data_IF_764706294377
#
_entry.id   IF_764706294377
#
_cell.length_a   1.000
_cell.length_b   1.000
_cell.length_c   1.000
_cell.angle_alpha   90.00
_cell.angle_beta   90.00
_cell.angle_gamma   90.00
#
_symmetry.space_group_name_H-M   'P 1'
#
loop_
_entity.id
_entity.type
_entity.pdbx_description
1 polymer ?
#
# COMPACT_ATOMS: atom_id res chain seq x y z
N UNK A 1 -7.43 -24.11 -3.75
CA UNK A 1 -7.01 -23.14 -3.67
C UNK A 1 -5.57 -23.58 -4.75
N UNK A 2 -5.26 -22.75 -5.81
CA UNK A 2 -3.66 -22.57 -5.94
C UNK A 2 -3.01 -21.30 -5.70
N UNK A 3 -1.96 -21.89 -5.25
CA UNK A 3 -0.82 -20.83 -4.51
C UNK A 3 -0.59 -20.39 -5.41
N UNK A 4 -0.44 -18.49 -5.27
CA UNK A 4 0.19 -17.77 -6.30
C UNK A 4 0.99 -17.39 -5.84
N UNK A 5 2.38 -17.14 -6.25
CA UNK A 5 3.48 -16.86 -6.25
C UNK A 5 3.92 -15.56 -7.15
N UNK A 6 4.21 -14.75 -7.10
CA UNK A 6 4.81 -13.20 -7.54
C UNK A 6 5.68 -13.63 -8.49
N UNK A 7 5.35 -13.95 -9.88
CA UNK A 7 6.42 -14.14 -11.20
C UNK A 7 6.54 -13.04 -11.76
N UNK A 8 5.69 -12.03 -11.90
CA UNK A 8 5.92 -10.94 -12.83
C UNK A 8 5.33 -9.52 -12.15
N UNK A 9 6.45 -8.98 -11.67
CA UNK A 9 5.60 -7.33 -10.68
C UNK A 9 6.69 -6.23 -11.44
N UNK A 10 5.28 -5.33 -11.05
CA UNK A 10 6.15 -4.17 -11.92
C UNK A 10 7.05 -3.37 -10.73
N UNK A 11 8.13 -3.07 -11.43
CA UNK A 11 9.19 -2.64 -10.14
C UNK A 11 8.60 -1.12 -9.37
N UNK A 12 9.11 -1.05 -8.16
CA UNK A 12 8.21 -0.01 -7.55
C UNK A 12 8.71 1.32 -7.83
N UNK A 13 9.87 1.21 -8.58
CA UNK A 13 10.74 2.34 -9.01
C UNK A 13 10.28 2.68 -10.06
N UNK A 14 9.48 2.22 -11.36
CA UNK A 14 7.97 2.33 -11.88
C UNK A 14 7.65 3.50 -11.37
N UNK A 15 6.45 3.11 -10.34
CA UNK A 15 5.83 4.03 -9.36
C UNK A 15 6.62 5.20 -9.05
N UNK A 16 7.78 5.26 -8.49
CA UNK A 16 8.32 6.29 -8.27
C UNK A 16 8.92 7.56 -8.95
N UNK A 17 9.02 6.90 -9.94
CA UNK A 17 9.31 7.72 -11.16
C UNK A 17 8.49 8.38 -12.12
N UNK A 18 6.64 7.62 -11.89
CA UNK A 18 6.03 8.05 -12.41
C UNK A 18 5.24 9.41 -11.48
N UNK A 19 5.45 9.15 -10.30
CA UNK A 19 5.07 10.12 -9.38
C UNK A 19 6.17 11.45 -9.29
N UNK A 20 7.42 11.24 -9.99
CA UNK A 20 7.99 12.07 -10.27
C UNK A 20 7.79 13.01 -11.47
N UNK A 21 7.30 12.35 -12.18
CA UNK A 21 7.03 12.88 -13.87
C UNK A 21 5.46 13.60 -13.68
N UNK A 22 5.23 13.37 -12.51
CA UNK A 22 3.44 13.89 -12.06
C UNK A 22 3.27 15.06 -11.09
N UNK A 23 4.95 15.47 -10.65
CA UNK A 23 5.14 16.51 -9.67
C UNK A 23 4.65 16.07 -8.05
N UNK A 24 4.21 14.46 -7.95
CA UNK A 24 3.62 14.09 -6.91
C UNK A 24 5.37 13.77 -5.72
N UNK A 25 6.33 14.31 -6.23
CA UNK A 25 7.62 14.14 -5.50
C UNK A 25 8.66 14.90 -6.46
N UNK A 26 9.38 15.22 -5.76
CA UNK A 26 9.72 14.79 -4.33
C UNK A 26 8.75 16.37 -3.33
N UNK A 27 8.74 15.75 -2.57
CA UNK A 27 7.65 16.37 -1.07
C UNK A 27 8.67 17.52 0.02
N UNK A 28 8.62 18.81 0.24
CA UNK A 28 9.18 19.29 0.81
C UNK A 28 9.52 18.61 2.51
N UNK A 29 10.05 19.05 3.69
CA UNK A 29 9.85 17.75 4.74
C UNK A 29 8.53 18.74 5.50
N UNK A 30 8.35 20.25 5.28
CA UNK A 30 7.64 20.88 5.86
C UNK A 30 6.52 21.22 4.89
N UNK A 31 5.78 20.28 4.06
CA UNK A 31 4.68 20.47 3.00
C UNK A 31 3.58 19.55 3.35
N UNK A 32 3.15 19.82 4.70
CA UNK A 32 1.88 19.19 5.43
C UNK A 32 0.78 18.80 4.25
N UNK A 33 0.29 20.10 3.62
CA UNK A 33 -0.51 19.25 2.81
C UNK A 33 -0.60 18.71 1.86
N UNK A 34 0.74 19.08 1.55
CA UNK A 34 0.87 17.42 -0.30
C UNK A 34 0.83 16.04 0.44
N UNK A 35 1.73 15.81 1.86
CA UNK A 35 1.63 14.71 2.92
C UNK A 35 0.01 14.71 3.67
N UNK A 36 -0.46 15.39 3.89
CA UNK A 36 -2.00 15.23 4.12
C UNK A 36 -2.75 14.93 3.04
N UNK A 37 -2.95 15.34 2.19
CA UNK A 37 -3.62 14.95 0.44
C UNK A 37 -3.64 13.52 0.55
N UNK A 38 -2.19 12.85 -0.14
CA UNK A 38 -2.25 11.52 0.35
C UNK A 38 -2.92 10.38 0.63
N UNK A 39 -3.00 11.12 2.57
CA UNK A 39 -3.64 10.04 3.02
C UNK A 39 -4.96 9.86 3.02
N UNK A 40 -5.50 11.26 2.55
CA UNK A 40 -7.16 11.32 2.21
C UNK A 40 -7.26 10.59 0.88
N UNK A 41 -6.00 10.33 -0.14
CA UNK A 41 -6.38 9.48 -1.25
C UNK A 41 -6.32 7.63 -0.97
N UNK A 42 -5.58 8.29 -0.11
CA UNK A 42 -5.76 6.69 0.79
C UNK A 42 -6.90 6.13 1.06
N UNK A 43 -7.62 6.80 1.97
CA UNK A 43 -8.94 6.44 2.29
C UNK A 43 -9.77 6.28 1.63
N UNK A 44 -10.00 7.29 0.22
CA UNK A 44 -10.82 6.95 -0.46
C UNK A 44 -10.26 6.14 -1.41
N UNK A 45 -9.34 5.40 -1.71
CA UNK A 45 -9.04 4.10 -2.40
C UNK A 45 -9.65 3.08 -1.53
N UNK A 46 -8.92 2.91 0.23
CA UNK A 46 -10.00 1.66 1.10
C UNK A 46 -11.47 1.52 0.85
N UNK A 47 -11.90 3.15 0.95
CA UNK A 47 -13.33 2.68 0.19
C UNK A 47 -13.80 2.14 -0.99
N UNK A 48 -13.37 2.31 -1.86
CA UNK A 48 -13.47 1.78 -3.47
C UNK A 48 -13.10 0.22 -2.94
N UNK A 49 -11.76 -0.49 -2.50
CA UNK A 49 -11.62 -1.80 -2.35
C UNK A 49 -13.24 -2.12 -1.81
N UNK A 50 -13.12 -1.22 -0.28
CA UNK A 50 -14.91 -2.73 0.33
C UNK A 50 -15.67 -2.49 -0.58
N UNK A 51 -16.04 -1.53 -1.33
CA UNK A 51 -17.03 -1.39 -2.46
C UNK A 51 -17.11 -2.56 -3.39
N UNK A 52 -15.45 -2.63 -3.86
CA UNK A 52 -15.50 -3.89 -4.86
C UNK A 52 -15.51 -5.53 -4.11
N UNK A 53 -15.33 -5.57 -2.66
CA UNK A 53 -15.47 -6.58 -1.62
C UNK A 53 -16.76 -7.24 -1.24
N UNK A 54 -16.94 -5.54 -1.09
CA UNK A 54 -19.07 -5.92 -1.31
C UNK A 54 -20.05 -6.65 -2.36
N UNK A 55 -19.57 -5.93 -3.49
CA UNK A 55 -20.28 -6.37 -4.71
C UNK A 55 -19.07 -7.61 -5.28
N UNK A 56 -18.07 -8.16 -4.75
CA UNK A 56 -17.61 -9.35 -5.27
C UNK A 56 -17.10 -8.95 -6.28
N UNK A 57 -16.80 -7.92 -6.90
CA UNK A 57 -15.88 -8.07 -8.24
C UNK A 57 -14.50 -8.12 -8.21
N UNK A 58 -14.32 -8.97 -9.05
CA UNK A 58 -12.80 -9.24 -8.91
C UNK A 58 -11.94 -8.17 -9.16
N UNK A 59 -12.39 -7.39 -10.41
CA UNK A 59 -11.28 -6.36 -11.42
C UNK A 59 -11.55 -5.15 -10.66
N UNK A 60 -12.50 -4.76 -9.93
CA UNK A 60 -12.46 -3.59 -9.19
C UNK A 60 -12.13 -4.04 -7.81
N UNK A 61 -11.72 -4.76 -7.13
CA UNK A 61 -10.81 -5.69 -5.99
C UNK A 61 -9.42 -5.16 -6.11
N UNK A 62 -9.44 -5.68 -7.27
CA UNK A 62 -7.69 -6.01 -8.10
C UNK A 62 -7.10 -4.14 -8.22
N UNK A 63 -7.78 -3.86 -8.91
CA UNK A 63 -7.53 -2.28 -9.05
C UNK A 63 -7.62 -1.38 -7.34
N UNK A 64 -8.53 -1.51 -7.15
CA UNK A 64 -8.24 -0.83 -5.60
C UNK A 64 -7.40 -1.20 -4.96
N UNK A 65 -6.62 -2.62 -5.04
CA UNK A 65 -5.71 -2.73 -4.45
C UNK A 65 -4.34 -2.04 -4.72
N UNK A 66 -4.39 -2.16 -6.07
CA UNK A 66 -3.09 -1.40 -7.13
C UNK A 66 -3.24 -0.47 -6.71
N UNK A 67 -4.15 0.55 -6.53
CA UNK A 67 -4.33 1.82 -6.26
C UNK A 67 -3.99 2.48 -4.74
N UNK A 68 -4.18 1.43 -3.42
CA UNK A 68 -4.05 1.25 -2.60
C UNK A 68 -2.01 1.20 -2.30
N UNK A 69 -1.94 0.13 -3.45
CA UNK A 69 -0.18 0.07 -3.01
C UNK A 69 0.59 1.56 -3.83
N UNK A 70 -0.20 1.74 -4.83
CA UNK A 70 0.40 3.52 -5.34
C UNK A 70 1.00 4.21 -4.53
N UNK A 71 -0.41 4.22 -3.80
CA UNK A 71 -0.55 5.64 -2.70
C UNK A 71 0.29 5.39 -1.70
N UNK A 72 0.30 4.52 -0.87
CA UNK A 72 1.18 3.67 -0.11
C UNK A 72 2.61 3.76 -0.56
N UNK A 73 3.06 3.75 -1.81
CA UNK A 73 4.84 3.87 -2.60
C UNK A 73 4.94 5.20 -2.54
N UNK A 74 3.94 6.03 -2.88
CA UNK A 74 4.23 7.13 -2.68
C UNK A 74 4.43 7.96 -1.33
N UNK A 75 3.23 7.87 -0.53
CA UNK A 75 3.61 8.40 0.62
C UNK A 75 4.77 7.38 1.45
N UNK A 76 5.42 7.05 1.34
CA UNK A 76 6.95 6.05 1.75
C UNK A 76 7.71 7.53 1.09
N UNK A 77 7.77 7.67 0.07
CA UNK A 77 8.93 8.32 -0.51
C UNK A 77 8.87 9.37 -0.27
N UNK A 78 7.47 10.22 -0.29
CA UNK A 78 7.65 11.66 0.32
C UNK A 78 7.82 11.88 2.07
N UNK A 79 7.84 10.68 2.74
CA UNK A 79 8.47 10.80 3.89
C UNK A 79 10.12 10.26 3.94
N UNK A 80 11.00 10.50 2.99
CA UNK A 80 11.89 10.00 2.58
C UNK A 80 12.16 8.71 2.60
N UNK A 81 11.09 7.75 2.81
CA UNK A 81 11.30 5.83 3.27
C UNK A 81 11.38 5.63 1.40
N UNK A 82 11.31 4.47 1.85
CA UNK A 82 11.35 3.89 0.45
C UNK A 82 10.22 2.68 0.95
N UNK A 83 9.44 2.25 -0.32
CA UNK A 83 8.18 1.13 0.06
C UNK A 83 8.97 -0.05 0.66
N UNK A 84 9.91 -0.65 -0.15
CA UNK A 84 10.62 -1.72 0.26
C UNK A 84 11.44 -1.82 1.81
N UNK A 85 11.97 -0.57 2.12
CA UNK A 85 12.37 -0.52 3.48
C UNK A 85 11.28 -0.70 4.66
N UNK A 86 10.06 0.41 4.53
CA UNK A 86 9.11 0.25 5.17
C UNK A 86 8.37 -1.62 4.96
N UNK A 87 8.47 -2.44 3.90
CA UNK A 87 7.81 -4.09 4.24
C UNK A 87 8.90 -4.41 5.06
N UNK A 88 10.40 -4.33 4.89
CA UNK A 88 11.48 -4.78 5.80
C UNK A 88 10.86 -4.75 7.22
N UNK A 89 10.93 -3.59 7.56
CA UNK A 89 10.19 -3.08 8.83
C UNK A 89 8.96 -3.82 9.88
N UNK A 90 8.02 -4.08 8.82
CA UNK A 90 6.91 -4.64 8.98
C UNK A 90 7.05 -6.16 9.14
N UNK A 91 7.85 -7.25 7.84
CA UNK A 91 7.95 -8.04 8.27
C UNK A 91 8.73 -8.35 9.38
N UNK A 92 10.41 -8.02 9.62
CA UNK A 92 10.54 -7.91 11.00
C UNK A 92 9.94 -7.82 12.47
N UNK A 93 8.76 -6.44 12.20
CA UNK A 93 7.83 -7.11 13.62
C UNK A 93 7.15 -8.51 13.72
N UNK A 94 6.91 -8.63 12.18
CA UNK A 94 5.82 -10.13 12.31
C UNK A 94 6.08 -12.18 12.32
N UNK A 95 7.66 -11.74 11.67
CA UNK A 95 8.16 -12.79 11.16
C UNK A 95 8.37 -13.71 12.06
N UNK A 96 8.49 -13.38 13.36
CA UNK A 96 8.66 -14.55 14.98
C UNK A 96 7.38 -13.99 15.53
N UNK A 97 6.49 -13.60 15.45
CA UNK A 97 5.03 -13.60 16.03
C UNK A 97 4.32 -14.98 16.31
N UNK A 98 4.09 -15.14 17.59
CA UNK A 98 2.72 -15.88 17.72
C UNK A 98 1.61 -15.42 18.05
N UNK A 99 0.49 -16.12 17.49
CA UNK A 99 -0.78 -15.90 17.97
C UNK A 99 -1.40 -17.06 17.34
N UNK A 100 -2.95 -17.00 17.51
CA UNK A 100 -3.89 -17.90 17.28
C UNK A 100 -5.30 -17.20 16.27
N UNK A 101 -5.40 -17.45 15.10
CA UNK A 101 -6.48 -17.26 14.11
C UNK A 101 -8.22 -17.39 14.88
N UNK A 102 -8.43 -16.21 14.79
CA UNK A 102 -9.76 -16.31 14.94
C UNK A 102 -11.17 -15.03 14.90
N UNK A 103 -12.13 -15.65 14.23
CA UNK A 103 -12.79 -14.89 13.47
C UNK A 103 -11.87 -14.27 12.30
N UNK A 104 -11.06 -14.90 11.29
CA UNK A 104 -10.03 -14.28 10.39
C UNK A 104 -9.81 -13.37 10.65
N UNK A 105 -9.49 -12.98 11.69
CA UNK A 105 -8.01 -11.89 12.68
C UNK A 105 -6.95 -12.90 13.03
N UNK A 106 -5.62 -12.33 12.91
CA UNK A 106 -4.55 -13.17 13.50
C UNK A 106 -4.30 -12.17 15.12
N UNK A 107 -4.76 -12.75 16.18
CA UNK A 107 -4.41 -12.41 16.93
C UNK A 107 -3.15 -12.96 18.18
N UNK A 108 -2.22 -11.73 18.37
CA UNK A 108 -1.11 -12.19 18.71
C UNK A 108 -1.67 -12.22 20.19
N UNK A 109 -0.25 -12.96 20.19
CA UNK A 109 -0.21 -13.56 22.12
C UNK A 109 0.18 -12.51 23.15
#
# INVERSE_FOLDING_TARGET
>A
MKDIREDNWIPINNIVDWGYSRGLLPVEPTDIQAKSSQMIKLTEEVGELANGISKQDLWEIADAIGDCMVVLILMAHQHGLSATHCLEVAHNEIKDRTGTLKDGYYVKD
#
